data_IF_487681522976
#
_entry.id   IF_487681522976
#
_cell.length_a   1.000
_cell.length_b   1.000
_cell.length_c   1.000
_cell.angle_alpha   90.00
_cell.angle_beta   90.00
_cell.angle_gamma   90.00
#
_symmetry.space_group_name_H-M   'P 1'
#
loop_
_entity.id
_entity.type
_entity.pdbx_description
1 polymer ?
#
# COMPACT_ATOMS: atom_id res chain seq x y z
N UNK A 1 -6.51 -40.53 -30.39
CA UNK A 1 -6.71 -41.16 -28.23
C UNK A 1 -6.16 -39.81 -28.06
N UNK A 2 -6.34 -38.83 -27.44
CA UNK A 2 -5.39 -38.29 -26.74
C UNK A 2 -5.36 -39.13 -25.00
N UNK A 3 -4.10 -39.51 -24.38
CA UNK A 3 -4.24 -40.05 -23.49
C UNK A 3 -4.57 -39.68 -22.19
N UNK A 4 -5.68 -39.78 -21.18
CA UNK A 4 -5.90 -39.39 -20.33
C UNK A 4 -4.55 -39.08 -19.67
N UNK A 5 -4.14 -37.97 -19.55
CA UNK A 5 -3.36 -37.57 -18.64
C UNK A 5 -3.58 -38.10 -16.69
N UNK A 6 -2.88 -39.01 -16.27
CA UNK A 6 -3.38 -38.90 -14.78
C UNK A 6 -3.66 -37.86 -14.15
N UNK A 7 -4.80 -37.94 -13.38
CA UNK A 7 -5.07 -37.04 -12.73
C UNK A 7 -3.94 -36.49 -11.32
N UNK A 8 -3.14 -37.36 -11.04
CA UNK A 8 -2.13 -37.04 -10.40
C UNK A 8 -1.08 -36.48 -10.60
N UNK A 9 -0.47 -36.76 -12.08
CA UNK A 9 -0.09 -36.35 -12.94
C UNK A 9 -0.14 -34.57 -13.47
N UNK A 10 -1.55 -34.30 -13.47
CA UNK A 10 -1.89 -33.61 -13.85
C UNK A 10 -1.67 -32.40 -12.59
N UNK A 11 -2.25 -32.87 -11.46
CA UNK A 11 -1.81 -32.09 -10.22
C UNK A 11 -0.91 -31.39 -9.68
N UNK A 12 0.05 -32.69 -9.97
CA UNK A 12 1.68 -32.25 -9.47
C UNK A 12 2.19 -31.44 -10.68
N UNK A 13 2.21 -31.29 -12.30
CA UNK A 13 1.85 -30.36 -12.83
C UNK A 13 1.93 -28.90 -12.59
N UNK A 14 0.30 -28.82 -11.69
CA UNK A 14 -0.13 -27.21 -11.96
C UNK A 14 0.03 -26.83 -10.62
N UNK A 15 0.98 -28.08 -9.49
CA UNK A 15 1.27 -27.22 -8.34
C UNK A 15 2.34 -27.10 -8.80
N UNK A 16 3.44 -27.01 -9.22
CA UNK A 16 4.91 -27.15 -9.56
C UNK A 16 4.59 -25.75 -10.46
N UNK A 17 4.19 -25.54 -11.56
CA UNK A 17 4.02 -24.39 -12.41
C UNK A 17 3.70 -23.31 -11.40
N UNK A 18 2.25 -23.86 -10.38
CA UNK A 18 2.03 -22.32 -9.92
C UNK A 18 2.62 -21.65 -8.71
N UNK A 19 3.61 -22.68 -7.87
CA UNK A 19 4.49 -22.24 -6.54
C UNK A 19 5.85 -21.87 -7.58
N UNK A 20 6.23 -21.90 -8.70
CA UNK A 20 7.11 -21.15 -9.59
C UNK A 20 7.01 -19.84 -9.81
N UNK A 21 5.54 -20.08 -10.58
CA UNK A 21 5.31 -18.61 -10.62
C UNK A 21 5.15 -17.65 -9.91
N UNK A 22 4.50 -18.16 -8.56
CA UNK A 22 4.44 -17.44 -7.70
C UNK A 22 5.36 -16.85 -6.70
N UNK A 23 7.02 -17.57 -6.85
CA UNK A 23 8.24 -17.25 -6.46
C UNK A 23 8.85 -16.56 -7.20
N UNK A 24 8.59 -16.34 -8.47
CA UNK A 24 9.57 -15.73 -9.44
C UNK A 24 8.99 -14.24 -9.73
N UNK A 25 7.24 -14.16 -9.20
CA UNK A 25 6.53 -12.95 -9.18
C UNK A 25 6.98 -12.03 -7.98
N UNK A 26 7.24 -13.47 -7.08
CA UNK A 26 7.55 -12.42 -5.46
C UNK A 26 8.75 -11.70 -5.59
N UNK A 27 10.18 -12.15 -6.30
CA UNK A 27 11.22 -11.87 -6.71
C UNK A 27 10.98 -11.00 -7.40
N UNK A 28 10.73 -10.52 -8.18
CA UNK A 28 10.27 -9.33 -8.99
C UNK A 28 9.73 -8.61 -8.70
N UNK A 29 8.31 -8.70 -7.52
CA UNK A 29 7.66 -7.70 -6.67
C UNK A 29 8.81 -7.17 -6.25
N UNK A 30 9.86 -7.81 -5.16
CA UNK A 30 10.98 -7.15 -4.26
C UNK A 30 11.73 -6.50 -5.25
N UNK A 31 12.22 -6.86 -6.48
CA UNK A 31 13.00 -6.04 -7.21
C UNK A 31 12.48 -4.61 -7.47
N UNK A 32 11.08 -4.66 -7.97
CA UNK A 32 10.11 -3.40 -8.14
C UNK A 32 10.26 -2.65 -7.00
N UNK A 33 9.95 -3.04 -5.76
CA UNK A 33 9.77 -2.23 -4.22
C UNK A 33 11.09 -1.37 -4.34
N UNK A 34 12.44 -2.27 -4.40
CA UNK A 34 13.50 -1.73 -3.87
C UNK A 34 13.80 -0.58 -5.05
N UNK A 35 13.72 -0.80 -6.63
CA UNK A 35 13.62 0.16 -7.28
C UNK A 35 12.97 1.32 -7.16
N UNK A 36 11.66 1.55 -6.90
CA UNK A 36 10.81 2.27 -6.29
C UNK A 36 10.92 3.17 -5.06
N UNK A 37 11.58 2.34 -4.12
CA UNK A 37 12.10 3.23 -3.19
C UNK A 37 12.74 4.14 -3.25
N UNK A 38 14.12 3.56 -4.26
CA UNK A 38 15.45 4.43 -4.79
C UNK A 38 14.79 5.82 -5.29
N UNK A 39 13.86 5.33 -6.23
CA UNK A 39 13.28 6.51 -6.84
C UNK A 39 12.68 7.49 -6.37
N UNK A 40 11.54 7.23 -5.37
CA UNK A 40 10.71 7.80 -4.46
C UNK A 40 12.27 8.76 -3.24
N UNK A 41 13.01 7.98 -3.10
CA UNK A 41 14.08 8.54 -2.43
C UNK A 41 15.06 10.02 -3.06
N UNK A 42 15.42 10.11 -4.49
CA UNK A 42 15.80 10.37 -5.75
C UNK A 42 14.97 11.47 -5.86
N UNK A 43 13.78 11.16 -6.33
CA UNK A 43 12.34 12.04 -6.53
C UNK A 43 12.43 13.21 -5.50
N UNK A 44 12.06 12.29 -4.29
CA UNK A 44 12.09 13.31 -2.89
C UNK A 44 12.98 14.34 -2.50
N UNK A 45 14.31 13.83 -3.11
CA UNK A 45 15.46 14.68 -3.26
C UNK A 45 15.68 15.64 -3.59
N UNK A 46 15.41 15.00 -5.08
CA UNK A 46 15.14 16.52 -6.13
C UNK A 46 13.97 17.93 -5.39
N UNK A 47 13.28 17.30 -4.99
CA UNK A 47 12.28 18.15 -4.72
C UNK A 47 12.36 18.85 -3.29
N UNK A 48 13.38 18.50 -2.31
CA UNK A 48 13.46 19.32 -1.42
C UNK A 48 14.66 20.56 -1.55
N UNK A 49 15.73 19.83 -3.20
CA UNK A 49 16.53 20.85 -3.07
C UNK A 49 15.83 22.22 -4.13
N UNK A 50 14.93 21.56 -4.70
CA UNK A 50 13.98 23.02 -5.58
C UNK A 50 12.96 23.85 -4.21
N UNK A 51 12.95 23.33 -3.35
CA UNK A 51 12.09 23.92 -1.66
C UNK A 51 13.20 24.86 -1.22
N UNK A 52 12.89 26.44 -1.73
CA UNK A 52 12.95 27.63 -1.02
C UNK A 52 14.10 27.37 0.31
N UNK A 53 15.44 27.95 1.12
CA UNK A 53 15.80 27.58 2.12
C UNK A 53 14.82 28.52 3.40
N UNK A 54 14.17 28.33 3.81
CA UNK A 54 13.44 28.89 4.65
C UNK A 54 12.01 29.11 4.96
N UNK A 55 11.68 27.91 4.10
CA UNK A 55 9.73 27.42 4.54
C UNK A 55 10.07 26.28 5.16
N UNK A 56 9.55 26.69 6.53
CA UNK A 56 9.46 25.98 7.35
C UNK A 56 8.35 25.00 7.26
N UNK A 57 7.56 25.32 6.80
CA UNK A 57 6.05 24.60 6.59
C UNK A 57 6.31 23.44 5.41
N UNK A 58 7.21 23.69 4.38
CA UNK A 58 7.26 22.50 3.23
C UNK A 58 8.47 21.56 3.83
N UNK A 59 8.11 20.30 4.46
CA UNK A 59 8.87 19.21 4.90
C UNK A 59 8.21 18.09 4.29
N UNK A 60 9.79 17.98 3.44
CA UNK A 60 9.53 16.63 2.09
C UNK A 60 10.85 15.90 3.55
N UNK A 61 10.08 14.66 3.48
CA UNK A 61 10.84 13.78 3.79
C UNK A 61 11.25 12.63 3.43
N UNK A 62 11.76 11.50 3.47
CA UNK A 62 11.93 10.26 2.72
C UNK A 62 12.41 9.18 3.87
N UNK A 63 11.49 8.11 4.54
CA UNK A 63 12.27 7.23 5.55
C UNK A 63 11.86 5.60 5.27
N UNK A 64 13.57 4.99 4.78
CA UNK A 64 12.42 3.48 5.06
C UNK A 64 12.69 3.11 6.19
N UNK A 65 11.10 2.59 6.89
CA UNK A 65 11.25 1.59 7.62
C UNK A 65 11.84 0.33 8.01
N UNK A 66 11.34 -0.32 7.03
CA UNK A 66 11.82 -1.85 7.30
C UNK A 66 12.07 -2.41 5.40
N UNK A 67 12.55 -3.63 5.56
CA UNK A 67 12.73 -4.14 3.94
C UNK A 67 11.07 -4.22 3.06
N UNK A 68 9.92 -4.29 3.50
CA UNK A 68 8.12 -4.39 3.09
C UNK A 68 7.71 -2.66 3.43
N UNK A 69 8.53 -1.72 4.07
CA UNK A 69 7.66 -0.61 3.93
C UNK A 69 8.84 0.54 3.75
N UNK A 70 8.72 1.59 3.04
CA UNK A 70 9.03 2.59 2.97
C UNK A 70 7.60 4.30 3.39
N UNK A 71 8.06 5.45 3.84
CA UNK A 71 7.04 6.35 4.04
C UNK A 71 8.32 8.05 3.58
N UNK A 72 7.35 8.64 2.68
CA UNK A 72 7.41 10.03 2.08
C UNK A 72 6.62 11.00 3.17
N UNK A 73 7.16 12.29 3.83
CA UNK A 73 6.31 12.73 4.40
C UNK A 73 6.23 14.34 3.34
N UNK A 74 5.45 14.65 2.97
CA UNK A 74 4.77 15.96 2.23
C UNK A 74 4.36 16.96 2.85
N UNK A 75 4.65 18.11 3.76
CA UNK A 75 4.53 18.96 4.12
C UNK A 75 3.02 18.17 5.87
N UNK A 76 2.15 18.54 5.35
CA UNK A 76 0.57 17.41 6.25
C UNK A 76 0.58 16.48 6.01
N UNK A 77 0.91 15.81 4.87
CA UNK A 77 0.50 14.35 4.28
C UNK A 77 1.98 13.90 4.44
N UNK A 78 1.49 12.17 4.87
CA UNK A 78 2.55 10.80 4.61
C UNK A 78 2.17 9.99 3.81
N UNK A 79 2.57 9.61 2.45
CA UNK A 79 2.70 8.58 2.01
C UNK A 79 3.31 7.15 2.46
N UNK A 80 2.96 6.13 2.67
CA UNK A 80 2.75 5.01 3.36
C UNK A 80 2.95 4.18 1.99
N UNK A 81 4.38 3.41 1.50
CA UNK A 81 4.28 2.27 0.74
C UNK A 81 4.68 1.27 1.32
N UNK A 82 3.39 -0.02 1.19
CA UNK A 82 3.74 -1.31 1.37
C UNK A 82 3.97 -2.22 0.45
N UNK A 83 5.05 -3.14 0.76
CA UNK A 83 4.85 -4.57 -0.05
C UNK A 83 3.97 -5.38 0.68
N UNK A 84 2.86 -6.53 0.17
CA UNK A 84 2.21 -7.30 0.40
C UNK A 84 3.20 -8.45 -0.38
N UNK A 85 3.12 -9.35 0.69
CA UNK A 85 3.87 -10.71 0.76
C UNK A 85 2.88 -11.70 -0.16
N UNK A 86 1.71 -10.95 -0.21
CA UNK A 86 0.75 -12.08 -0.97
C UNK A 86 0.75 -12.33 -2.31
N UNK A 87 0.53 -13.34 -3.30
CA UNK A 87 0.14 -13.04 -4.95
C UNK A 87 -1.16 -13.67 -4.65
N UNK A 88 -1.92 -12.70 -5.28
CA UNK A 88 -3.29 -12.48 -5.70
C UNK A 88 -3.58 -12.78 -7.00
N UNK A 89 -5.23 -12.73 -7.49
CA UNK A 89 -5.62 -12.74 -8.69
C UNK A 89 -6.85 -11.89 -8.75
N UNK A 90 -7.48 -11.55 -9.62
CA UNK A 90 -8.60 -11.04 -10.22
C UNK A 90 -9.65 -11.80 -10.20
N UNK A 91 -11.00 -11.25 -9.87
CA UNK A 91 -12.16 -12.13 -10.08
C UNK A 91 -12.10 -12.27 -11.70
N UNK A 92 -13.07 -13.16 -12.24
CA UNK A 92 -12.72 -13.39 -13.67
C UNK A 92 -13.50 -12.45 -14.44
N UNK A 93 -14.46 -11.71 -13.93
CA UNK A 93 -15.00 -10.90 -14.78
C UNK A 93 -14.65 -9.70 -15.00
N UNK A 94 -13.56 -9.24 -14.16
CA UNK A 94 -12.78 -8.00 -14.35
C UNK A 94 -11.63 -7.90 -15.58
N UNK A 95 -11.93 -6.35 -16.04
CA UNK A 95 -11.52 -6.39 -17.77
C UNK A 95 -10.51 -6.65 -17.51
N UNK A 96 -9.05 -6.86 -16.81
CA UNK A 96 -7.90 -7.60 -17.06
C UNK A 96 -7.74 -8.95 -17.24
N UNK A 97 -8.96 -9.18 -16.57
CA UNK A 97 -8.64 -11.04 -17.21
C UNK A 97 -9.22 -11.15 -18.26
N UNK A 98 -9.77 -10.31 -19.22
CA UNK A 98 -9.94 -9.97 -20.56
C UNK A 98 -8.93 -10.42 -21.56
N UNK A 99 -7.78 -9.34 -21.02
CA UNK A 99 -6.34 -9.23 -21.74
C UNK A 99 -5.98 -10.62 -22.40
N UNK A 100 -5.66 -10.73 -23.88
CA UNK A 100 -5.35 -11.47 -24.31
C UNK A 100 -4.16 -12.18 -23.93
N UNK A 101 -2.87 -11.34 -23.45
CA UNK A 101 -1.89 -11.31 -22.62
C UNK A 101 -2.17 -12.20 -21.26
N UNK A 102 -3.30 -12.01 -20.46
CA UNK A 102 -3.41 -12.71 -19.10
C UNK A 102 -4.25 -14.24 -19.76
N UNK A 103 -4.89 -14.38 -20.96
CA UNK A 103 -5.50 -15.59 -21.18
C UNK A 103 -4.95 -16.14 -21.90
N UNK A 104 -3.82 -16.12 -22.14
CA UNK A 104 -2.29 -16.76 -22.99
C UNK A 104 -1.85 -17.90 -21.82
N UNK A 105 -1.35 -17.73 -21.03
CA UNK A 105 -0.80 -18.45 -20.07
C UNK A 105 -1.56 -18.03 -18.49
N UNK A 106 -2.40 -19.37 -17.74
CA UNK A 106 -2.75 -19.54 -16.49
C UNK A 106 -1.69 -18.88 -15.29
N UNK A 107 -0.70 -18.88 -15.41
CA UNK A 107 0.37 -17.75 -15.15
C UNK A 107 0.36 -16.56 -14.79
N UNK A 108 -0.04 -15.91 -16.09
CA UNK A 108 -0.29 -14.59 -15.99
C UNK A 108 -1.26 -13.70 -15.29
N UNK A 109 -1.58 -14.17 -14.61
CA UNK A 109 -3.20 -13.90 -13.81
C UNK A 109 -3.01 -13.59 -12.38
N UNK A 110 -1.31 -14.05 -12.49
CA UNK A 110 -0.81 -14.33 -10.87
C UNK A 110 -0.04 -12.95 -10.49
N UNK A 111 -0.27 -11.81 -9.62
CA UNK A 111 0.10 -10.76 -9.10
C UNK A 111 0.87 -10.35 -7.95
N UNK A 112 1.85 -10.01 -7.61
CA UNK A 112 2.28 -9.43 -6.09
C UNK A 112 1.39 -7.81 -6.52
N UNK A 113 1.63 -7.26 -4.84
CA UNK A 113 1.00 -6.06 -4.47
C UNK A 113 2.40 -5.39 -3.76
N UNK A 114 2.31 -4.16 -4.09
CA UNK A 114 2.49 -2.89 -3.86
C UNK A 114 1.55 -1.61 -3.90
N UNK A 115 0.58 -1.51 -2.13
CA UNK A 115 0.17 -0.47 -1.73
C UNK A 115 0.25 0.73 -1.53
N UNK A 116 -0.29 1.80 -1.65
CA UNK A 116 0.41 3.72 -1.69
C UNK A 116 -0.58 3.87 -1.28
N UNK A 117 -0.97 4.24 0.34
CA UNK A 117 -1.87 5.10 1.07
C UNK A 117 -1.03 6.44 1.61
N UNK A 118 -2.09 7.42 1.51
CA UNK A 118 -1.84 8.43 2.08
C UNK A 118 -2.58 8.63 3.36
N UNK A 119 -1.92 9.25 4.27
CA UNK A 119 -2.06 9.21 5.73
C UNK A 119 -1.77 10.86 6.23
N UNK A 120 -3.10 11.72 7.30
CA UNK A 120 -2.40 12.98 7.89
C UNK A 120 -0.81 12.38 8.58
N UNK A 121 -0.05 13.31 8.29
CA UNK A 121 1.49 12.94 9.09
C UNK A 121 1.39 12.97 10.64
N UNK A 122 0.37 13.98 11.04
CA UNK A 122 -0.11 14.10 12.35
C UNK A 122 -0.78 12.88 12.87
N UNK A 123 -1.57 12.12 11.69
CA UNK A 123 -2.19 10.99 12.48
C UNK A 123 -0.82 9.24 13.22
N UNK A 124 0.20 9.40 12.33
CA UNK A 124 1.57 8.60 12.12
C UNK A 124 1.96 9.23 13.48
N UNK A 125 2.34 10.58 13.79
CA UNK A 125 3.14 11.58 14.60
C UNK A 125 2.51 11.28 15.95
N UNK A 126 1.22 11.45 16.25
CA UNK A 126 0.72 11.22 17.21
C UNK A 126 -0.16 9.80 17.72
N UNK A 127 0.07 9.24 16.76
CA UNK A 127 -0.11 7.57 16.73
C UNK A 127 -1.78 7.91 16.97
N UNK A 128 -2.55 8.26 16.10
CA UNK A 128 -4.10 8.51 16.32
C UNK A 128 -4.45 7.52 15.71
N UNK A 129 -4.44 6.14 16.12
CA UNK A 129 -4.69 4.81 15.12
C UNK A 129 -6.39 4.73 14.81
N UNK A 130 -7.19 5.75 15.18
CA UNK A 130 -8.25 5.43 14.79
C UNK A 130 -8.35 6.47 13.21
N UNK A 131 -7.38 7.85 12.54
CA UNK A 131 -7.77 7.99 11.88
C UNK A 131 -7.32 7.22 10.64
N UNK A 132 -8.01 7.79 9.35
CA UNK A 132 -8.50 6.68 8.09
C UNK A 132 -6.80 6.99 7.23
N UNK A 133 -6.66 6.29 6.58
CA UNK A 133 -5.63 6.00 5.33
C UNK A 133 -6.43 5.93 4.03
N UNK A 134 -5.82 6.44 3.00
CA UNK A 134 -6.55 6.38 2.20
C UNK A 134 -5.85 5.56 0.77
N UNK A 135 -6.50 4.61 0.06
CA UNK A 135 -5.55 3.77 -1.00
C UNK A 135 -5.12 4.99 -1.89
N UNK A 136 -4.36 5.68 -2.08
CA UNK A 136 -4.12 6.16 -3.51
C UNK A 136 -4.09 5.51 -4.88
N UNK A 137 -3.34 4.28 -4.55
CA UNK A 137 -2.89 3.68 -5.88
C UNK A 137 -2.46 1.84 -4.88
N UNK A 138 -2.96 1.27 -5.96
CA UNK A 138 -2.11 -0.27 -5.87
C UNK A 138 -1.40 -0.75 -7.57
N UNK A 139 0.39 -1.01 -7.34
CA UNK A 139 0.95 -1.53 -8.08
C UNK A 139 0.61 -2.96 -7.87
N UNK A 140 0.63 -3.19 -9.23
CA UNK A 140 0.23 -5.08 -9.22
C UNK A 140 1.52 -5.73 -10.13
N UNK A 141 2.03 -6.34 -9.74
CA UNK A 141 3.23 -7.06 -11.04
C UNK A 141 3.15 -8.03 -10.91
N UNK A 142 3.28 -9.21 -12.28
CA UNK A 142 3.31 -10.35 -12.86
C UNK A 142 4.79 -11.30 -12.66
N UNK A 143 4.90 -12.40 -12.89
CA UNK A 143 6.01 -13.05 -13.22
C UNK A 143 6.91 -12.68 -14.58
N UNK A 144 6.50 -12.06 -15.23
CA UNK A 144 7.38 -11.62 -16.10
C UNK A 144 7.63 -9.95 -15.74
N UNK A 145 7.52 -9.16 -14.64
CA UNK A 145 7.50 -7.98 -14.00
C UNK A 145 6.76 -6.86 -14.65
N UNK A 146 5.29 -7.85 -15.99
CA UNK A 146 4.48 -6.72 -16.63
C UNK A 146 3.77 -6.07 -15.50
N UNK A 147 3.10 -5.54 -15.49
CA UNK A 147 2.19 -4.60 -14.35
C UNK A 147 0.81 -3.75 -14.93
N UNK A 148 0.14 -3.92 -13.59
CA UNK A 148 -0.76 -2.84 -13.81
C UNK A 148 -1.14 -1.90 -12.45
N UNK A 149 -1.10 -0.54 -13.02
CA UNK A 149 -1.58 0.26 -11.30
C UNK A 149 -3.34 0.59 -11.45
N UNK A 150 -4.00 0.38 -10.39
CA UNK A 150 -4.99 0.92 -9.85
C UNK A 150 -5.02 1.99 -9.31
N UNK A 151 -5.56 3.18 -9.09
CA UNK A 151 -5.42 4.01 -8.69
C UNK A 151 -6.54 5.12 -8.64
N UNK A 152 -6.78 6.21 -7.94
CA UNK A 152 -7.85 7.41 -8.68
C UNK A 152 -6.71 8.50 -9.85
N UNK A 153 -8.11 8.99 -9.93
CA UNK A 153 -8.02 10.29 -11.17
C UNK A 153 -6.88 9.25 -11.97
N UNK A 154 -5.42 10.50 -12.49
CA UNK A 154 -4.54 10.20 -13.09
C UNK A 154 -4.34 8.75 -13.13
N UNK A 155 -4.11 8.47 -11.99
CA UNK A 155 -3.29 6.53 -11.67
C UNK A 155 -3.53 5.90 -12.36
N UNK A 156 -5.53 5.93 -12.10
CA UNK A 156 -6.11 4.79 -12.94
C UNK A 156 -6.43 4.83 -14.54
N UNK A 157 -6.07 6.13 -15.04
CA UNK A 157 -6.16 6.39 -16.54
C UNK A 157 -4.92 5.76 -17.19
N UNK A 158 -3.91 6.25 -16.96
CA UNK A 158 -2.19 5.76 -17.36
C UNK A 158 -1.96 4.50 -17.51
N UNK A 159 -2.54 4.10 -16.04
CA UNK A 159 -2.51 2.21 -16.05
C UNK A 159 -3.09 1.51 -16.28
N UNK A 160 -4.27 1.82 -17.00
CA UNK A 160 -5.85 0.88 -16.82
C UNK A 160 -5.78 -0.73 -17.48
N UNK A 161 -4.92 -0.72 -18.13
CA UNK A 161 -4.17 -1.94 -18.59
C UNK A 161 -3.10 -2.34 -18.31
N UNK A 162 -2.85 -4.27 -18.15
CA UNK A 162 -1.43 -4.57 -17.99
C UNK A 162 -0.65 -3.92 -19.18
N UNK A 163 0.60 -4.06 -18.74
CA UNK A 163 1.51 -3.27 -19.31
C UNK A 163 2.02 -4.42 -20.18
N UNK A 164 2.20 -3.71 -21.76
CA UNK A 164 3.26 -4.71 -22.71
C UNK A 164 4.48 -4.85 -22.45
N UNK A 165 5.12 -4.13 -21.57
CA UNK A 165 6.70 -4.62 -21.16
C UNK A 165 7.03 -4.31 -19.60
N UNK A 166 8.36 -4.98 -18.86
CA UNK A 166 8.19 -4.99 -17.68
C UNK A 166 8.73 -3.96 -17.55
N UNK A 167 8.16 -3.59 -15.92
CA UNK A 167 8.15 -2.21 -15.40
C UNK A 167 9.82 -1.69 -15.17
N UNK A 168 9.75 -0.53 -16.07
CA UNK A 168 10.88 0.25 -16.03
C UNK A 168 10.97 1.29 -14.73
N UNK A 169 12.50 1.94 -15.12
CA UNK A 169 12.76 3.26 -14.06
C UNK A 169 11.97 4.31 -14.39
N UNK A 170 11.19 4.74 -15.67
CA UNK A 170 10.96 5.65 -15.99
C UNK A 170 9.30 5.58 -15.32
N UNK A 171 9.07 4.10 -15.62
CA UNK A 171 7.41 3.97 -14.89
C UNK A 171 7.06 4.25 -13.64
N UNK A 172 8.31 4.13 -12.68
CA UNK A 172 8.28 3.97 -11.31
C UNK A 172 8.58 5.39 -10.98
N UNK A 173 9.42 6.43 -11.88
CA UNK A 173 9.17 7.54 -11.76
C UNK A 173 8.19 8.53 -11.81
N UNK A 174 7.62 7.88 -13.02
CA UNK A 174 6.29 8.59 -13.32
C UNK A 174 4.74 8.13 -12.24
N UNK A 175 5.28 7.01 -11.47
CA UNK A 175 4.29 6.39 -10.84
C UNK A 175 4.64 7.26 -9.33
N UNK A 176 5.76 7.77 -8.72
CA UNK A 176 5.92 8.40 -7.66
C UNK A 176 5.64 10.09 -7.76
N UNK A 177 6.13 10.57 -9.14
CA UNK A 177 5.72 11.42 -9.24
C UNK A 177 3.62 11.99 -8.68
N UNK A 178 3.16 10.93 -9.70
CA UNK A 178 1.56 10.98 -10.22
C UNK A 178 1.50 10.91 -8.83
N UNK A 179 1.62 10.08 -7.71
CA UNK A 179 1.52 9.78 -6.41
C UNK A 179 1.51 10.94 -5.53
N UNK A 180 2.55 11.64 -5.79
CA UNK A 180 3.09 12.71 -4.95
C UNK A 180 2.29 13.78 -5.08
N UNK A 181 1.92 14.08 -6.63
CA UNK A 181 1.20 14.82 -6.88
C UNK A 181 -0.62 14.77 -6.37
N UNK A 182 -0.96 13.77 -6.32
CA UNK A 182 -2.52 13.57 -5.88
C UNK A 182 -2.26 13.27 -4.56
N UNK A 183 -0.93 13.12 -3.34
CA UNK A 183 -1.09 13.75 -2.07
C UNK A 183 -1.38 14.88 -2.04
N UNK A 184 -0.81 15.91 -2.80
CA UNK A 184 -0.69 17.30 -2.85
C UNK A 184 -2.54 17.61 -2.97
N UNK A 185 -2.89 17.48 -4.11
CA UNK A 185 -4.10 17.71 -4.72
C UNK A 185 -5.46 17.09 -4.04
N UNK A 186 -5.10 16.52 -3.51
CA UNK A 186 -6.45 15.31 -2.47
C UNK A 186 -6.43 16.07 -1.00
N UNK A 187 -7.31 17.38 -0.84
CA UNK A 187 -7.66 17.47 0.11
C UNK A 187 -8.22 16.50 1.62
N UNK A 188 -8.45 16.14 2.56
CA UNK A 188 -8.80 15.78 3.87
C UNK A 188 -10.45 16.32 3.33
N UNK A 189 -11.54 14.49 2.34
CA UNK A 189 -12.96 14.94 2.76
C UNK A 189 -13.33 15.04 3.96
N UNK A 190 -13.97 15.71 5.17
CA UNK A 190 -14.94 15.79 6.48
C UNK A 190 -15.47 14.66 6.25
N UNK A 191 -15.98 14.21 7.17
CA UNK A 191 -16.81 13.04 7.23
C UNK A 191 -18.01 14.10 7.44
N UNK A 192 -19.26 12.85 7.21
CA UNK A 192 -20.31 13.85 7.17
C UNK A 192 -20.95 14.45 8.24
N UNK A 193 -21.91 15.35 8.45
CA UNK A 193 -22.16 16.18 9.39
C UNK A 193 -22.95 15.35 10.89
N UNK A 194 -23.98 14.34 9.85
CA UNK A 194 -24.37 13.34 10.68
C UNK A 194 -23.71 12.34 11.08
N UNK A 195 -22.66 11.82 10.46
CA UNK A 195 -21.70 10.76 11.07
C UNK A 195 -20.85 10.89 12.33
N UNK A 196 -20.71 12.41 12.61
CA UNK A 196 -19.72 13.16 13.31
C UNK A 196 -20.20 13.80 14.51
N UNK A 197 -21.90 13.99 14.59
CA UNK A 197 -22.34 15.05 15.13
C UNK A 197 -22.88 14.53 16.95
N UNK A 198 -22.17 13.43 17.07
CA UNK A 198 -22.57 12.85 18.38
C UNK A 198 -21.49 12.18 18.90
N UNK A 199 -20.72 12.46 19.96
CA UNK A 199 -19.70 10.96 20.54
C UNK A 199 -20.34 10.79 22.15
N UNK A 200 -19.81 9.96 22.32
CA UNK A 200 -19.50 9.41 23.72
C UNK A 200 -18.56 9.53 24.34
N UNK A 201 -18.80 9.32 25.93
CA UNK A 201 -17.74 9.77 26.65
C UNK A 201 -16.50 9.26 26.13
N UNK A 202 -17.00 7.80 26.18
CA UNK A 202 -15.72 6.90 25.89
C UNK A 202 -14.94 7.51 24.96
N UNK A 203 -15.64 7.80 23.63
CA UNK A 203 -14.71 8.19 22.44
C UNK A 203 -14.44 9.84 22.79
N UNK A 204 -14.47 10.59 23.53
CA UNK A 204 -13.63 12.16 24.07
C UNK A 204 -12.72 11.17 24.77
N UNK A 205 -12.60 10.24 25.88
CA UNK A 205 -11.54 9.81 26.69
C UNK A 205 -10.62 9.60 25.66
N UNK A 206 -10.59 8.33 24.81
CA UNK A 206 -9.63 7.99 23.65
C UNK A 206 -9.03 9.15 22.75
N UNK A 207 -10.18 9.64 21.80
CA UNK A 207 -9.32 10.99 21.36
C UNK A 207 -8.86 12.35 22.27
N UNK A 208 -8.90 12.29 23.82
CA UNK A 208 -7.94 13.12 24.39
C UNK A 208 -6.90 12.56 24.89
N UNK A 209 -6.70 11.18 25.05
CA UNK A 209 -5.39 10.16 24.95
C UNK A 209 -4.47 10.35 23.45
N UNK A 210 -5.10 10.24 23.06
CA UNK A 210 -4.16 10.48 21.04
C UNK A 210 -3.92 11.80 20.85
N UNK A 211 -4.50 12.81 21.57
CA UNK A 211 -4.22 13.74 21.55
C UNK A 211 -2.75 14.30 22.53
N UNK A 212 -2.25 13.54 23.16
CA UNK A 212 -1.17 13.84 23.96
C UNK A 212 -1.21 14.43 25.83
N UNK A 213 -3.12 13.68 26.06
CA UNK A 213 -2.85 13.33 27.46
C UNK A 213 -2.19 12.13 28.14
N UNK A 214 -1.39 12.25 28.82
CA UNK A 214 -0.65 10.79 29.22
C UNK A 214 -1.22 10.37 29.79
N UNK A 215 -1.39 8.98 30.38
CA UNK A 215 -1.91 8.01 31.56
C UNK A 215 -0.41 7.89 32.45
N UNK A 216 -0.46 8.36 33.55
CA UNK A 216 0.35 7.64 34.23
C UNK A 216 -0.31 6.38 34.25
N UNK A 217 0.07 4.76 34.21
CA UNK A 217 0.01 3.39 34.33
C UNK A 217 -0.22 3.80 36.13
N UNK A 218 -1.19 3.77 36.85
CA UNK A 218 -1.75 3.52 37.99
C UNK A 218 -2.65 2.67 38.07
N UNK A 219 -1.59 1.44 38.53
CA UNK A 219 -2.21 0.17 39.49
C UNK A 219 -3.66 -0.14 39.81
N UNK A 220 -4.25 -1.44 39.11
CA UNK A 220 -5.31 -2.49 39.79
C UNK A 220 -4.60 -3.54 40.34
N UNK A 221 -4.43 -3.60 41.93
CA UNK A 221 -4.41 -4.52 42.65
C UNK A 221 -6.01 -4.97 43.62
N UNK A 222 -6.27 -6.06 42.39
CA UNK A 222 -7.85 -6.55 43.31
C UNK A 222 -7.03 -7.18 44.90
N UNK A 223 -7.51 -6.66 46.32
CA UNK A 223 -7.83 -7.54 47.22
C UNK A 223 -9.00 -8.39 46.95
N UNK A 224 -9.05 -9.57 47.05
CA UNK A 224 -9.73 -10.78 47.36
C UNK A 224 -9.23 -12.02 48.21
N UNK A 225 -10.39 -11.49 49.31
CA UNK A 225 -10.50 -12.43 50.68
C UNK A 225 -11.23 -12.66 50.97
N UNK A 226 -12.70 -13.07 50.63
CA UNK A 226 -13.48 -13.81 51.53
C UNK A 226 -12.90 -15.47 51.85
N UNK A 227 -13.05 -15.29 53.69
CA UNK A 227 -13.02 -16.50 53.79
C UNK A 227 -14.11 -16.35 54.47
N UNK A 228 -14.73 -18.00 54.63
CA UNK A 228 -16.08 -18.36 54.94
C UNK A 228 -16.62 -18.69 56.64
N UNK A 229 -17.60 -18.06 57.01
CA UNK A 229 -17.63 -18.58 58.12
C UNK A 229 -19.36 -19.16 57.84
#
# INVERSE_FOLDING_TARGET
MEQEQDPLDRIQRMLENKSTAKQITYKNLLAAFDQLSKEAKRVTGELKKKSKPGDQDVTIDFKKINDHEFQIKLAGDMLVFVLHTNIVTFEEESEVMKDPYIREKEINRYFGQIMIYNFMSDSIKYNRVNDPGYLLARLLVNHEGRYIVEGEGKLGVVFSQISPAPLSESDLNILVKLALTLAIENDLMAPPYPQVKFITLLQKIEKTQELGGGQKIGFRMSYHGKLDA
#
